data_IF_866933984679
#
_entry.id   IF_866933984679
#
_cell.length_a   1.000
_cell.length_b   1.000
_cell.length_c   1.000
_cell.angle_alpha   90.00
_cell.angle_beta   90.00
_cell.angle_gamma   90.00
#
_symmetry.space_group_name_H-M   'P 1'
#
loop_
_entity.id
_entity.type
_entity.pdbx_description
1 polymer ?
#
# COMPACT_ATOMS: atom_id res chain seq x y z
N UNK A 1 -3.32 -22.84 31.41
CA UNK A 1 -2.48 -21.92 32.28
C UNK A 1 -0.56 -21.63 31.77
N UNK A 2 -0.36 -22.37 30.31
CA UNK A 2 0.80 -21.63 30.23
C UNK A 2 0.67 -20.33 29.22
N UNK A 3 -0.74 -20.13 28.60
CA UNK A 3 -0.34 -18.89 27.93
C UNK A 3 -0.64 -17.78 28.81
N UNK A 4 -1.51 -17.65 29.60
CA UNK A 4 -1.79 -16.50 31.07
C UNK A 4 -0.25 -15.94 31.40
N UNK A 5 0.36 -16.84 31.53
CA UNK A 5 1.50 -16.23 31.83
C UNK A 5 2.92 -15.56 31.22
N UNK A 6 2.08 -16.11 30.00
CA UNK A 6 3.23 -15.16 29.14
C UNK A 6 2.91 -13.88 28.57
N UNK A 7 1.48 -13.83 28.56
CA UNK A 7 1.27 -12.77 27.90
C UNK A 7 1.39 -11.29 29.26
N UNK A 8 0.96 -11.82 30.50
CA UNK A 8 1.13 -10.98 32.22
C UNK A 8 2.75 -10.72 31.92
N UNK A 9 3.33 -11.78 31.86
CA UNK A 9 5.14 -11.13 31.85
C UNK A 9 5.64 -10.30 30.06
N UNK A 10 4.90 -10.32 29.42
CA UNK A 10 5.25 -9.41 28.22
C UNK A 10 4.36 -7.95 29.01
N UNK A 11 3.69 -7.49 29.11
CA UNK A 11 3.07 -6.61 29.52
C UNK A 11 3.47 -5.82 30.57
N UNK A 12 4.16 -6.33 31.25
CA UNK A 12 4.98 -5.73 32.67
C UNK A 12 6.50 -5.69 32.10
N UNK A 13 7.05 -6.25 31.22
CA UNK A 13 8.25 -5.91 29.97
C UNK A 13 8.12 -5.07 29.31
N UNK A 14 6.81 -4.11 28.56
CA UNK A 14 6.65 -3.40 27.80
C UNK A 14 6.48 -1.97 28.93
N UNK A 15 5.90 -2.19 29.97
CA UNK A 15 5.58 -1.30 31.10
C UNK A 15 7.04 -0.81 31.34
N UNK A 16 7.37 -1.46 31.78
CA UNK A 16 8.97 -1.12 32.19
C UNK A 16 9.98 -0.55 31.60
N UNK A 17 9.98 -0.71 30.05
CA UNK A 17 10.71 0.13 29.02
C UNK A 17 9.96 1.03 28.68
N UNK A 18 8.95 0.94 28.79
CA UNK A 18 8.41 2.37 28.22
C UNK A 18 8.40 3.27 29.86
N UNK A 19 8.39 2.94 31.02
CA UNK A 19 8.59 3.63 32.04
C UNK A 19 10.07 4.25 32.33
N UNK A 20 10.79 3.38 31.77
CA UNK A 20 12.77 3.20 31.60
C UNK A 20 13.06 4.57 30.78
N UNK A 21 11.72 4.54 29.40
CA UNK A 21 12.19 5.36 28.36
C UNK A 21 13.09 4.90 27.68
N UNK A 22 13.20 3.52 27.86
CA UNK A 22 13.96 2.36 26.14
C UNK A 22 13.29 1.41 25.54
N UNK A 23 11.73 2.39 25.48
CA UNK A 23 10.42 1.36 24.88
C UNK A 23 11.18 1.45 23.43
N UNK A 24 11.20 0.51 23.12
CA UNK A 24 11.44 0.17 21.29
C UNK A 24 10.15 0.85 20.72
N UNK A 25 9.59 1.47 19.62
CA UNK A 25 8.28 2.30 19.21
C UNK A 25 7.41 1.04 18.47
N UNK A 26 8.85 0.25 18.21
CA UNK A 26 7.65 -0.97 17.62
C UNK A 26 7.55 -2.23 18.39
N UNK A 27 8.08 -2.15 19.87
CA UNK A 27 7.62 -2.77 20.99
C UNK A 27 5.99 -2.46 21.48
N UNK A 28 5.22 -1.46 20.81
CA UNK A 28 4.00 -1.44 21.14
C UNK A 28 3.36 -1.99 20.40
N UNK A 29 3.54 -2.95 19.39
CA UNK A 29 2.60 -3.35 18.58
C UNK A 29 1.34 -4.96 19.29
N UNK A 30 0.42 -4.78 18.81
CA UNK A 30 -1.07 -5.40 19.35
C UNK A 30 -0.28 -6.76 19.47
N UNK A 31 0.37 -7.59 18.76
CA UNK A 31 1.20 -8.89 18.54
C UNK A 31 2.07 -8.83 19.56
N UNK A 32 2.78 -7.83 20.28
CA UNK A 32 3.52 -8.26 21.55
C UNK A 32 2.87 -7.94 22.95
N UNK A 33 1.91 -6.94 22.86
CA UNK A 33 1.23 -6.44 24.01
C UNK A 33 -0.46 -6.03 23.39
N UNK A 34 -1.54 -6.77 23.51
CA UNK A 34 -2.38 -7.00 23.13
C UNK A 34 -3.30 -5.57 24.37
N UNK A 35 -2.71 -5.71 25.62
CA UNK A 35 -3.28 -4.91 26.76
C UNK A 35 -2.62 -4.30 27.34
N UNK A 36 -1.88 -3.14 26.99
CA UNK A 36 -1.30 -2.42 28.03
C UNK A 36 -2.16 -1.73 29.46
N UNK A 37 -1.14 -2.21 30.39
CA UNK A 37 -2.16 -1.49 31.68
C UNK A 37 -1.06 -0.20 32.10
N UNK A 38 -2.29 0.55 31.08
CA UNK A 38 -1.94 1.73 31.10
C UNK A 38 -1.86 2.93 32.90
N UNK A 39 -2.44 2.26 33.80
CA UNK A 39 -2.40 2.36 34.80
C UNK A 39 -0.85 2.83 35.78
N UNK A 40 0.10 1.45 34.96
CA UNK A 40 1.35 1.52 35.57
C UNK A 40 2.30 2.47 34.91
N UNK A 41 1.96 3.09 33.83
CA UNK A 41 2.73 3.86 33.27
C UNK A 41 2.31 5.66 33.27
N UNK A 42 3.52 6.16 33.39
CA UNK A 42 3.40 7.62 33.83
C UNK A 42 2.49 8.16 32.55
N UNK A 43 1.61 9.58 33.17
CA UNK A 43 1.30 10.13 31.61
C UNK A 43 2.09 11.13 30.59
N UNK A 44 3.44 11.15 31.74
CA UNK A 44 4.55 12.11 31.04
C UNK A 44 5.38 10.98 30.20
N UNK A 45 5.46 9.67 30.36
CA UNK A 45 6.35 8.30 29.52
C UNK A 45 5.20 8.44 28.56
N UNK A 46 4.19 8.24 28.85
CA UNK A 46 2.82 8.16 27.57
C UNK A 46 3.42 9.50 26.06
N UNK A 47 3.21 10.25 26.62
CA UNK A 47 3.84 11.42 25.92
C UNK A 47 5.00 11.26 25.21
N UNK A 48 6.08 11.18 26.17
CA UNK A 48 7.50 10.71 25.85
C UNK A 48 6.94 9.33 24.18
N UNK A 49 6.67 8.73 24.24
CA UNK A 49 6.47 7.72 23.18
C UNK A 49 5.61 8.58 22.03
N UNK A 50 4.72 9.09 22.23
CA UNK A 50 3.99 9.94 21.05
C UNK A 50 5.53 11.07 20.72
N UNK A 51 5.68 11.71 20.97
CA UNK A 51 6.93 12.31 20.70
C UNK A 51 8.11 11.66 19.67
N UNK A 52 8.08 10.42 20.53
CA UNK A 52 9.26 9.54 19.51
C UNK A 52 8.79 8.86 18.23
N UNK A 53 7.23 8.64 18.18
CA UNK A 53 6.29 8.05 16.97
C UNK A 53 6.23 9.14 15.89
N UNK A 54 5.90 10.35 16.54
CA UNK A 54 6.00 11.83 15.58
C UNK A 54 7.45 12.24 14.91
N UNK A 55 8.45 11.95 15.91
CA UNK A 55 9.55 11.88 15.30
C UNK A 55 10.41 10.94 14.29
N UNK A 56 9.96 9.81 14.39
CA UNK A 56 10.16 8.87 13.66
C UNK A 56 9.59 8.81 12.27
N UNK A 57 8.54 9.32 12.30
CA UNK A 57 7.29 9.49 11.09
C UNK A 57 7.98 10.73 9.81
N UNK A 58 8.40 11.42 11.01
CA UNK A 58 9.23 13.37 10.40
C UNK A 58 10.62 12.36 9.79
N UNK A 59 11.25 12.02 10.82
CA UNK A 59 12.85 11.15 9.61
C UNK A 59 12.38 10.30 8.59
N UNK A 60 10.69 9.26 8.97
CA UNK A 60 10.76 8.79 7.85
C UNK A 60 10.54 9.22 6.09
N UNK A 61 10.43 10.80 6.42
CA UNK A 61 10.24 11.52 5.38
C UNK A 61 11.05 12.87 5.13
N UNK A 62 12.60 12.63 5.95
CA UNK A 62 13.67 13.55 6.15
C UNK A 62 13.41 14.94 6.56
N UNK A 63 12.44 15.32 7.18
CA UNK A 63 12.07 16.56 7.76
C UNK A 63 12.26 16.65 9.25
N UNK A 64 13.29 17.55 9.35
CA UNK A 64 13.62 18.18 10.49
C UNK A 64 12.61 18.38 11.46
N UNK A 65 12.03 18.12 12.69
CA UNK A 65 11.03 18.56 13.78
C UNK A 65 10.94 20.11 13.99
N UNK A 66 12.25 20.54 13.34
CA UNK A 66 12.64 22.29 13.77
C UNK A 66 11.83 23.04 12.70
N UNK A 67 11.71 22.85 11.49
CA UNK A 67 11.18 22.87 10.00
C UNK A 67 9.92 22.75 9.96
N UNK A 68 9.29 21.90 10.64
CA UNK A 68 7.70 21.85 11.41
C UNK A 68 7.10 22.03 12.59
N UNK A 69 7.88 22.42 13.40
CA UNK A 69 7.21 22.39 14.55
C UNK A 69 5.69 22.57 15.28
N UNK A 70 5.33 23.53 14.25
CA UNK A 70 3.38 23.58 14.14
C UNK A 70 3.11 22.02 13.86
N UNK A 71 3.29 21.27 12.86
CA UNK A 71 2.95 19.93 12.09
C UNK A 71 2.98 19.49 13.70
N UNK A 72 4.78 19.16 13.76
CA UNK A 72 5.03 18.23 15.01
C UNK A 72 4.17 18.29 16.30
N UNK A 73 3.79 19.53 16.86
CA UNK A 73 2.97 19.39 18.17
C UNK A 73 1.73 18.81 17.48
N UNK A 74 1.00 19.39 16.61
CA UNK A 74 -0.27 18.93 15.91
C UNK A 74 -0.33 17.48 15.66
N UNK A 75 0.51 16.74 15.26
CA UNK A 75 0.50 15.47 14.86
C UNK A 75 0.70 14.54 16.70
N UNK A 76 1.97 14.89 17.73
CA UNK A 76 1.57 14.47 18.55
C UNK A 76 0.14 14.48 19.64
N UNK A 77 -0.31 15.92 19.76
CA UNK A 77 -1.56 16.26 20.22
C UNK A 77 -2.40 15.16 19.86
N UNK A 78 -2.77 14.75 18.23
CA UNK A 78 -3.49 14.05 17.64
C UNK A 78 -3.25 12.84 17.71
N UNK A 79 -1.71 12.12 18.08
CA UNK A 79 -1.86 10.74 18.38
C UNK A 79 -2.14 10.83 19.61
N UNK A 80 -2.00 11.53 20.67
CA UNK A 80 -2.36 10.98 22.49
C UNK A 80 -3.96 10.99 22.13
N UNK A 81 -4.65 11.90 21.51
CA UNK A 81 -5.84 12.21 21.62
C UNK A 81 -6.71 10.93 21.02
N UNK A 82 -5.55 9.81 20.12
CA UNK A 82 -6.49 8.71 19.66
C UNK A 82 -5.80 7.39 20.51
N UNK A 83 -5.25 7.52 21.72
CA UNK A 83 -5.71 6.40 22.72
C UNK A 83 -5.18 5.69 22.50
N UNK A 84 -4.17 5.50 21.42
CA UNK A 84 -3.29 4.24 20.20
C UNK A 84 -3.25 3.35 21.62
N UNK A 85 -2.81 3.01 22.73
CA UNK A 85 -2.10 2.19 23.43
C UNK A 85 -3.88 1.14 24.28
N UNK A 86 -4.79 1.93 24.16
CA UNK A 86 -6.18 1.07 24.81
C UNK A 86 -6.54 0.26 24.09
N UNK A 87 -6.11 0.27 22.37
CA UNK A 87 -6.94 -0.38 21.70
C UNK A 87 -6.69 -1.71 21.45
N UNK A 88 -6.83 -2.23 20.63
CA UNK A 88 -6.47 -3.45 20.07
C UNK A 88 -6.71 -4.16 18.70
N UNK A 89 -7.98 -2.69 18.17
CA UNK A 89 -8.57 -3.34 16.78
C UNK A 89 -8.43 -1.82 16.36
N UNK A 90 -8.97 -1.58 14.82
CA UNK A 90 -8.56 -0.57 14.57
C UNK A 90 -9.93 0.13 14.33
N UNK A 91 -11.14 -0.53 14.13
CA UNK A 91 -12.53 0.25 14.44
C UNK A 91 -12.83 0.64 16.15
N UNK A 92 -11.90 0.09 17.24
CA UNK A 92 -12.29 0.53 18.05
C UNK A 92 -11.32 1.88 18.43
N UNK A 93 -10.72 2.52 17.78
CA UNK A 93 -9.49 3.66 18.00
C UNK A 93 -10.25 4.94 18.12
N UNK A 94 -10.16 5.47 19.35
CA UNK A 94 -10.53 6.94 19.28
C UNK A 94 -10.37 7.87 18.26
N UNK A 95 -9.64 7.94 17.01
CA UNK A 95 -9.08 8.60 16.08
C UNK A 95 -9.73 8.37 14.70
N UNK A 96 -10.53 7.18 14.94
CA UNK A 96 -11.58 7.13 13.23
C UNK A 96 -12.44 7.97 12.92
N UNK A 97 -13.17 8.39 14.52
CA UNK A 97 -14.17 9.34 14.13
C UNK A 97 -13.71 10.70 13.30
N UNK A 98 -12.42 11.48 13.94
CA UNK A 98 -12.03 12.93 13.21
C UNK A 98 -11.07 12.36 11.82
N UNK A 99 -10.56 11.00 11.93
CA UNK A 99 -10.29 10.74 10.15
C UNK A 99 -11.16 10.62 9.55
N UNK A 100 -12.65 10.25 9.59
CA UNK A 100 -13.54 9.64 8.63
C UNK A 100 -14.01 11.16 8.66
N UNK A 101 -14.19 11.89 9.24
CA UNK A 101 -14.72 13.46 8.89
C UNK A 101 -13.55 13.92 7.93
N UNK A 102 -12.44 14.01 8.20
CA UNK A 102 -11.39 14.61 7.57
C UNK A 102 -11.03 13.90 5.96
N UNK A 103 -11.91 12.82 5.86
CA UNK A 103 -11.78 11.85 4.71
C UNK A 103 -13.28 12.30 4.03
N UNK A 104 -13.67 12.28 4.26
CA UNK A 104 -15.23 12.65 4.14
C UNK A 104 -15.43 14.19 3.19
N UNK A 105 -14.04 14.95 4.00
CA UNK A 105 -13.93 16.33 2.76
C UNK A 105 -12.80 15.93 1.75
N UNK A 106 -11.74 15.34 1.99
CA UNK A 106 -11.04 14.68 0.29
C UNK A 106 -12.01 14.31 -0.30
N UNK A 107 -13.03 13.67 0.16
CA UNK A 107 -13.46 13.03 -0.90
C UNK A 107 -14.52 13.71 -1.80
N UNK A 108 -15.03 14.62 -0.74
CA UNK A 108 -16.01 15.71 -1.53
C UNK A 108 -14.97 16.70 -2.48
N UNK A 109 -14.02 17.04 -1.72
CA UNK A 109 -13.29 18.09 -2.75
C UNK A 109 -12.49 17.89 -3.87
N UNK A 110 -12.32 16.24 -3.82
CA UNK A 110 -11.83 15.30 -4.89
C UNK A 110 -12.83 15.20 -6.13
N UNK A 111 -14.31 14.60 -5.45
CA UNK A 111 -15.50 14.47 -6.76
C UNK A 111 -15.69 16.01 -7.02
N UNK A 112 -15.87 16.86 -6.21
CA UNK A 112 -16.07 18.04 -6.98
C UNK A 112 -15.53 18.82 -7.85
N UNK A 113 -13.91 18.66 -7.89
CA UNK A 113 -13.05 18.95 -8.35
C UNK A 113 -12.10 18.30 -9.67
N UNK A 114 -12.17 16.87 -9.54
CA UNK A 114 -11.56 15.83 -10.47
C UNK A 114 -10.15 15.92 -10.11
N UNK A 115 -9.61 16.83 -9.17
CA UNK A 115 -7.96 16.72 -8.91
C UNK A 115 -7.66 15.91 -7.72
N UNK A 116 -6.31 15.93 -7.09
CA UNK A 116 -5.58 15.39 -6.43
C UNK A 116 -5.91 15.94 -4.70
N UNK A 117 -6.02 14.77 -4.12
CA UNK A 117 -6.56 15.79 -2.76
C UNK A 117 -5.92 15.33 -1.74
N UNK A 118 -5.07 16.26 -0.88
CA UNK A 118 -4.13 15.69 0.35
C UNK A 118 -4.89 16.08 1.39
N UNK A 119 -5.02 14.86 2.73
CA UNK A 119 -5.14 14.65 3.98
C UNK A 119 -4.47 15.75 4.70
N UNK A 120 -4.70 15.87 5.62
CA UNK A 120 -3.97 17.30 6.42
C UNK A 120 -3.22 15.81 7.43
N UNK A 121 -1.20 16.24 7.36
CA UNK A 121 -0.53 15.71 8.09
C UNK A 121 -0.70 15.23 9.18
N UNK A 122 -1.41 15.56 10.24
CA UNK A 122 -1.63 15.35 11.46
C UNK A 122 -2.70 13.87 11.51
N UNK A 123 -3.15 14.22 11.06
CA UNK A 123 -4.55 13.22 10.35
C UNK A 123 -3.84 11.67 9.86
N UNK A 124 -2.79 12.06 8.49
CA UNK A 124 -2.19 10.67 8.42
C UNK A 124 -1.30 10.18 9.57
N UNK A 125 -0.93 11.33 9.99
CA UNK A 125 0.33 10.27 11.25
C UNK A 125 -0.97 9.83 12.55
N UNK A 126 -1.81 10.45 12.54
CA UNK A 126 -2.18 9.23 13.51
C UNK A 126 -2.72 8.21 12.63
N UNK A 127 -3.22 7.53 11.63
CA UNK A 127 -3.39 6.85 10.75
C UNK A 127 -2.39 5.68 10.42
N UNK A 128 -1.06 6.17 10.65
CA UNK A 128 0.08 5.73 10.53
C UNK A 128 0.45 5.04 11.96
N UNK A 129 0.42 5.81 13.13
CA UNK A 129 0.37 5.59 14.57
C UNK A 129 -0.14 4.06 15.23
N UNK A 130 -1.62 4.26 14.24
CA UNK A 130 -2.72 3.71 14.93
C UNK A 130 -2.14 1.66 13.62
N UNK A 131 -1.71 2.08 12.77
CA UNK A 131 -1.71 1.18 11.18
C UNK A 131 -0.05 0.57 12.07
N UNK A 132 0.92 1.57 11.02
CA UNK A 132 2.57 1.02 11.59
C UNK A 132 3.18 0.85 12.64
N UNK A 133 2.74 1.59 14.02
CA UNK A 133 3.61 1.45 15.11
C UNK A 133 2.56 0.67 15.81
N UNK A 134 1.81 0.50 16.09
CA UNK A 134 0.44 -0.22 16.93
C UNK A 134 -0.17 -1.15 16.49
N UNK A 135 0.14 -1.59 14.84
CA UNK A 135 -0.39 -2.77 14.52
C UNK A 135 -1.71 -3.04 14.40
N UNK A 136 -2.97 -1.88 14.83
CA UNK A 136 -4.04 -2.25 14.59
C UNK A 136 -4.56 -2.44 12.89
N UNK A 137 -5.54 -3.15 13.27
CA UNK A 137 -6.42 -4.20 12.05
C UNK A 137 -7.43 -4.18 12.12
N UNK A 138 -8.10 -4.06 10.90
CA UNK A 138 -9.70 -4.03 10.63
C UNK A 138 -10.48 -5.19 11.22
N UNK A 139 -11.10 -5.71 11.93
CA UNK A 139 -11.61 -7.00 12.55
C UNK A 139 -12.82 -7.96 11.37
N UNK A 140 -13.22 -7.08 10.51
CA UNK A 140 -13.91 -7.60 9.79
C UNK A 140 -14.30 -6.77 8.21
N UNK A 141 -15.30 -7.44 7.76
CA UNK A 141 -15.72 -6.59 6.32
C UNK A 141 -16.45 -5.33 6.84
N UNK A 142 -16.96 -5.74 7.42
CA UNK A 142 -18.02 -4.03 8.14
C UNK A 142 -17.32 -3.05 8.59
N UNK A 143 -16.19 -3.39 8.68
CA UNK A 143 -15.58 -1.84 8.88
C UNK A 143 -15.01 -1.24 7.23
N UNK A 144 -14.76 -2.12 6.44
CA UNK A 144 -14.45 -1.39 5.77
C UNK A 144 -15.72 -0.60 4.83
N UNK A 145 -17.03 -1.23 4.53
CA UNK A 145 -18.32 -0.52 4.09
C UNK A 145 -18.36 0.23 4.72
N UNK A 146 -18.67 0.91 6.37
CA UNK A 146 -18.33 1.83 7.01
C UNK A 146 -17.47 2.93 6.85
N UNK A 147 -15.93 2.58 6.51
CA UNK A 147 -15.35 3.18 6.04
C UNK A 147 -14.65 3.28 4.40
N UNK A 148 -15.54 3.53 3.77
CA UNK A 148 -15.26 3.47 2.26
C UNK A 148 -14.44 4.42 1.84
N UNK A 149 -14.40 5.59 1.86
CA UNK A 149 -13.58 6.85 2.25
C UNK A 149 -12.25 6.27 2.59
N UNK A 150 -12.15 5.76 3.59
CA UNK A 150 -10.62 5.36 4.40
C UNK A 150 -9.63 4.39 3.71
N UNK A 151 -10.42 3.48 2.41
CA UNK A 151 -9.84 2.39 1.20
C UNK A 151 -9.65 3.93 0.14
N UNK A 152 -10.95 4.03 -0.08
CA UNK A 152 -10.39 4.88 -1.48
C UNK A 152 -9.46 6.27 -1.03
N UNK A 153 -9.00 6.78 -0.27
CA UNK A 153 -8.07 7.47 -0.13
C UNK A 153 -6.62 7.08 0.06
N UNK A 154 -6.61 6.14 1.26
CA UNK A 154 -5.47 5.99 1.34
C UNK A 154 -4.92 4.34 0.43
N UNK A 155 -5.94 3.43 0.29
CA UNK A 155 -5.67 2.28 -0.81
C UNK A 155 -5.61 2.43 -2.80
N UNK A 156 -6.85 3.11 -2.84
CA UNK A 156 -6.34 3.73 -4.05
C UNK A 156 -6.24 5.11 -4.61
N UNK A 157 -6.27 6.61 -3.88
CA UNK A 157 -5.55 7.27 -3.85
C UNK A 157 -4.22 7.64 -3.45
N UNK A 158 -3.75 6.77 -3.09
CA UNK A 158 -2.48 6.94 -2.42
C UNK A 158 -1.98 8.08 -1.45
N UNK A 159 -3.34 8.64 -0.49
CA UNK A 159 -3.02 10.04 0.01
C UNK A 159 -2.02 9.66 0.91
N UNK A 160 -1.41 8.59 1.35
CA UNK A 160 0.06 8.88 2.02
C UNK A 160 1.15 9.35 1.74
N UNK A 161 1.30 8.99 0.03
CA UNK A 161 2.48 9.62 -0.44
C UNK A 161 2.73 11.56 -0.18
N UNK A 162 1.63 11.57 -0.39
CA UNK A 162 1.51 13.20 0.31
C UNK A 162 2.15 13.40 1.95
N UNK A 163 2.46 12.03 2.59
CA UNK A 163 2.88 12.96 3.56
C UNK A 163 3.61 14.04 3.98
N UNK A 164 4.87 14.34 3.06
CA UNK A 164 5.98 14.73 3.08
C UNK A 164 5.64 16.24 2.84
N UNK A 165 4.84 16.33 1.95
CA UNK A 165 4.40 17.52 1.21
C UNK A 165 3.15 18.73 2.50
N UNK A 166 2.85 17.98 3.12
CA UNK A 166 1.70 17.78 3.86
C UNK A 166 2.35 18.69 4.97
N UNK A 167 3.37 18.11 5.38
CA UNK A 167 4.21 18.44 6.37
C UNK A 167 5.15 20.07 6.83
N UNK A 168 5.29 19.97 4.64
CA UNK A 168 6.24 21.06 4.51
C UNK A 168 5.44 22.58 4.46
N UNK A 169 3.71 22.21 3.95
CA UNK A 169 3.02 23.22 3.82
C UNK A 169 1.98 23.57 5.36
N UNK A 170 2.38 23.07 6.15
CA UNK A 170 1.44 22.88 7.28
C UNK A 170 1.51 24.27 8.26
N UNK A 171 2.46 25.14 7.91
CA UNK A 171 2.88 26.43 8.66
C UNK A 171 1.73 27.72 7.87
N UNK A 172 1.39 26.68 6.55
CA UNK A 172 -0.07 27.88 5.81
C UNK A 172 -1.15 27.47 5.50
N UNK A 173 -1.02 26.02 5.24
CA UNK A 173 -2.68 25.24 5.18
C UNK A 173 -3.32 24.80 6.68
N UNK A 174 -2.57 24.61 7.48
CA UNK A 174 -2.47 24.46 8.55
C UNK A 174 -3.41 23.14 8.84
N UNK A 175 -4.38 22.61 9.37
CA UNK A 175 -5.15 21.12 9.64
C UNK A 175 -6.63 20.70 8.54
N UNK A 176 -6.22 21.67 7.42
CA UNK A 176 -7.44 21.62 6.47
C UNK A 176 -6.61 20.87 5.34
N UNK A 177 -7.94 19.97 4.60
CA UNK A 177 -7.61 19.86 3.41
C UNK A 177 -6.89 20.50 1.70
N UNK A 178 -6.44 19.82 1.48
CA UNK A 178 -5.90 20.86 0.02
C UNK A 178 -5.57 20.13 -1.16
N UNK A 179 -6.15 21.00 -1.96
CA UNK A 179 -5.47 20.39 -3.92
C UNK A 179 -4.03 20.10 -4.02
N UNK A 180 -3.71 19.34 -4.87
CA UNK A 180 -2.41 19.13 -5.40
C UNK A 180 -2.35 19.68 -6.58
N UNK A 181 -1.50 20.59 -7.88
CA UNK A 181 -1.14 21.00 -8.37
C UNK A 181 0.02 20.19 -9.21
N UNK A 182 0.36 19.45 -9.55
CA UNK A 182 1.79 18.47 -10.00
C UNK A 182 2.51 19.69 -10.84
N UNK A 183 3.95 20.18 -10.55
CA UNK A 183 4.82 21.11 -11.24
C UNK A 183 6.42 20.26 -10.88
N UNK A 184 6.76 19.76 -11.79
CA UNK A 184 8.41 19.33 -11.89
C UNK A 184 9.55 20.14 -11.62
N UNK A 185 8.71 21.38 -12.41
CA UNK A 185 10.12 22.54 -11.74
C UNK A 185 10.03 22.94 -10.32
N UNK A 186 9.04 22.70 -9.41
CA UNK A 186 8.89 23.29 -8.41
C UNK A 186 9.84 21.82 -7.43
N UNK A 187 10.88 22.56 -6.83
CA UNK A 187 11.88 22.64 -5.96
C UNK A 187 11.28 22.33 -4.68
N UNK A 188 10.35 23.36 -4.15
CA UNK A 188 9.67 23.09 -3.06
C UNK A 188 7.99 23.37 -2.68
N UNK A 189 7.36 22.92 -2.35
CA UNK A 189 5.88 23.28 -2.13
C UNK A 189 5.51 24.36 -1.75
N UNK A 190 4.49 24.67 -2.81
CA UNK A 190 4.06 26.23 -2.29
C UNK A 190 2.57 26.23 -2.30
N UNK A 191 1.95 26.67 -0.99
CA UNK A 191 1.03 26.78 -0.84
C UNK A 191 -0.30 28.69 -0.88
N UNK A 192 -1.15 28.44 -2.18
CA UNK A 192 -1.69 29.59 -2.41
C UNK A 192 -3.31 29.12 -2.37
N UNK A 193 -3.77 30.56 -1.71
CA UNK A 193 -5.56 30.19 -1.76
C UNK A 193 -6.08 30.58 -3.06
N UNK A 194 -6.65 29.81 -3.70
CA UNK A 194 -7.24 29.66 -4.70
C UNK A 194 -9.02 30.04 -5.01
N UNK A 195 -9.69 30.42 -5.97
CA UNK A 195 -11.40 30.99 -6.54
C UNK A 195 -11.52 29.17 -6.65
N UNK A 196 -12.08 27.97 -6.41
CA UNK A 196 -12.68 27.63 -7.84
C UNK A 196 -13.74 26.86 -7.41
N UNK A 197 -14.97 27.49 -8.59
CA UNK A 197 -16.05 27.11 -8.55
C UNK A 197 -16.94 27.99 -7.51
N UNK A 198 -16.66 29.18 -7.17
CA UNK A 198 -17.07 30.32 -6.17
C UNK A 198 -16.32 29.99 -4.13
N UNK A 199 -15.59 28.69 -4.22
CA UNK A 199 -15.16 28.02 -3.13
C UNK A 199 -13.16 28.53 -3.03
N UNK A 200 -13.51 28.98 -2.25
CA UNK A 200 -11.54 29.55 -1.52
C UNK A 200 -11.15 28.18 -0.85
N UNK A 201 -10.21 27.71 -1.95
CA UNK A 201 -9.27 26.20 -1.50
C UNK A 201 -7.96 26.00 -1.15
N UNK A 202 -7.25 25.53 -0.48
CA UNK A 202 -5.80 25.58 -0.94
C UNK A 202 -5.77 25.02 -1.96
N UNK A 203 -4.45 24.98 -2.66
CA UNK A 203 -4.09 24.72 -3.44
C UNK A 203 -1.77 24.37 -3.17
N UNK A 204 -1.58 23.31 -3.69
CA UNK A 204 -0.44 23.21 -2.81
C UNK A 204 0.51 22.83 -4.51
N UNK A 205 1.31 23.72 -4.82
CA UNK A 205 2.00 23.05 -6.39
C UNK A 205 3.50 22.40 -5.80
N UNK A 206 2.96 21.09 -6.08
CA UNK A 206 4.41 20.40 -5.93
C UNK A 206 5.04 19.61 -7.20
N UNK A 207 6.13 19.23 -6.95
CA UNK A 207 6.72 18.19 -7.97
C UNK A 207 5.99 16.92 -7.08
N UNK A 208 6.15 15.40 -7.65
CA UNK A 208 5.73 13.97 -7.17
C UNK A 208 6.88 13.88 -6.13
N UNK A 209 6.23 13.51 -5.30
CA UNK A 209 6.74 13.52 -3.82
C UNK A 209 7.62 12.00 -4.02
N UNK A 210 9.04 11.04 -3.49
CA UNK A 210 8.85 10.02 -3.32
C UNK A 210 8.22 9.09 -2.89
N UNK A 211 8.36 7.75 -3.13
CA UNK A 211 7.90 6.59 -2.28
C UNK A 211 7.80 6.74 -0.77
N UNK A 212 6.63 6.86 -0.01
CA UNK A 212 6.60 6.78 1.31
C UNK A 212 6.99 5.67 1.87
N UNK A 213 7.54 5.05 2.71
CA UNK A 213 7.65 4.04 3.42
C UNK A 213 6.36 3.16 3.91
N UNK A 214 5.58 4.09 4.64
CA UNK A 214 4.33 3.24 5.17
C UNK A 214 3.19 3.24 3.95
N UNK A 215 3.58 3.41 2.62
CA UNK A 215 2.40 3.22 1.55
C UNK A 215 2.24 1.49 1.44
N UNK A 216 3.06 0.57 1.79
CA UNK A 216 2.77 -0.54 1.55
C UNK A 216 2.06 -1.14 2.72
N UNK A 217 2.73 -0.87 4.11
CA UNK A 217 1.78 -1.01 5.35
C UNK A 217 0.51 -0.56 5.12
N UNK A 218 0.22 0.77 4.58
CA UNK A 218 -1.30 0.83 4.64
C UNK A 218 -2.01 0.76 3.74
N UNK A 219 -1.47 -0.08 2.57
CA UNK A 219 -1.79 -0.45 1.24
C UNK A 219 -2.63 -2.55 1.63
N UNK A 220 -1.18 -2.70 2.90
CA UNK A 220 -1.75 -3.95 3.03
C UNK A 220 -3.02 -4.26 3.56
N UNK A 221 -2.80 -3.79 5.21
CA UNK A 221 -4.05 -3.00 6.10
C UNK A 221 -5.48 -2.50 5.47
N UNK A 222 -5.80 -1.57 4.44
CA UNK A 222 -6.37 -0.73 3.99
C UNK A 222 -6.85 -1.27 2.65
N UNK A 223 -5.88 -2.10 1.69
CA UNK A 223 -6.21 -2.14 0.26
C UNK A 223 -7.43 -3.34 0.44
N UNK A 224 -8.11 -3.03 -0.93
CA UNK A 224 -9.26 -3.99 -0.96
C UNK A 224 -8.62 -5.60 -1.18
N UNK A 225 -9.44 -6.56 -0.53
CA UNK A 225 -8.89 -8.10 -0.54
C UNK A 225 -8.58 -8.38 -2.00
N UNK A 226 -9.59 -7.68 -3.10
CA UNK A 226 -9.70 -7.93 -4.35
C UNK A 226 -8.45 -7.39 -4.85
N UNK A 227 -7.49 -8.08 -5.65
CA UNK A 227 -6.59 -7.51 -6.33
C UNK A 227 -7.08 -6.23 -7.20
N UNK A 228 -7.30 -5.11 -7.00
CA UNK A 228 -8.03 -4.15 -8.29
C UNK A 228 -6.37 -3.76 -8.72
N UNK A 229 -6.50 -3.37 -9.87
CA UNK A 229 -5.71 -2.87 -10.85
C UNK A 229 -4.76 -2.11 -10.19
N UNK A 230 -3.39 -2.35 -10.55
CA UNK A 230 -2.48 -0.54 -10.11
C UNK A 230 -3.02 0.55 -10.39
N UNK A 231 -3.04 1.77 -10.09
CA UNK A 231 -3.52 2.68 -9.79
C UNK A 231 -3.03 3.36 -11.33
N UNK A 232 -4.08 3.69 -12.27
CA UNK A 232 -3.74 4.56 -13.16
C UNK A 232 -3.72 5.87 -12.83
N UNK A 233 -1.86 6.18 -13.12
CA UNK A 233 -1.72 7.40 -12.84
C UNK A 233 -2.29 8.20 -14.23
N UNK A 234 -2.83 9.43 -13.69
CA UNK A 234 -2.99 10.29 -14.50
C UNK A 234 -2.03 10.81 -15.95
N UNK A 235 -2.11 10.00 -16.46
CA UNK A 235 -1.23 10.20 -17.55
C UNK A 235 -1.03 11.84 -18.17
N UNK A 236 -0.06 12.47 -18.19
CA UNK A 236 0.18 13.64 -18.30
C UNK A 236 -0.22 13.50 -20.27
N UNK A 237 -1.12 14.57 -20.53
CA UNK A 237 -1.10 14.62 -21.83
C UNK A 237 -0.35 15.39 -22.55
N UNK A 238 0.44 14.99 -23.93
CA UNK A 238 1.47 16.13 -24.42
C UNK A 238 0.28 17.35 -24.83
N UNK A 239 0.40 18.26 -24.49
CA UNK A 239 0.10 19.65 -24.90
C UNK A 239 0.95 19.51 -26.57
N UNK A 240 0.24 18.56 -27.34
CA UNK A 240 0.78 19.34 -29.00
C UNK A 240 0.16 20.71 -28.92
N UNK A 241 0.89 21.74 -29.25
CA UNK A 241 0.51 22.86 -29.89
C UNK A 241 2.36 23.46 -30.45
N UNK A 242 2.25 23.32 -31.71
CA UNK A 242 3.61 23.85 -32.39
C UNK A 242 3.91 25.39 -32.22
N UNK A 243 5.06 25.99 -31.90
CA UNK A 243 5.23 27.43 -31.62
C UNK A 243 6.02 27.43 -32.79
N UNK A 244 5.52 28.29 -33.89
CA UNK A 244 5.82 28.98 -34.92
C UNK A 244 7.74 29.36 -34.42
N UNK A 245 8.29 28.81 -34.45
CA UNK A 245 9.58 29.19 -34.56
C UNK A 245 9.77 30.19 -35.71
N UNK A 246 9.54 32.17 -35.44
CA UNK A 246 10.50 32.79 -36.50
C UNK A 246 11.87 32.99 -36.42
N UNK A 247 12.65 32.33 -37.40
CA UNK A 247 14.05 32.51 -37.58
C UNK A 247 14.56 34.41 -37.78
N UNK A 248 15.84 34.34 -37.42
CA UNK A 248 16.93 35.02 -38.16
C UNK A 248 18.20 34.49 -38.10
N UNK A 249 18.38 35.01 -39.20
CA UNK A 249 20.00 34.91 -39.97
C UNK A 249 20.77 34.92 -38.84
N UNK A 250 21.63 34.47 -38.92
CA UNK A 250 23.77 34.41 -39.36
C UNK A 250 24.29 35.89 -38.69
N UNK A 251 25.14 35.13 -37.68
CA UNK A 251 26.63 35.13 -38.10
C UNK A 251 27.59 36.20 -37.88
N UNK A 252 28.91 36.00 -37.54
CA UNK A 252 29.56 34.80 -36.80
C UNK A 252 31.05 35.14 -35.91
N UNK A 253 31.75 34.04 -35.56
CA UNK A 253 32.92 34.27 -35.13
C UNK A 253 32.92 33.78 -32.61
N UNK A 254 34.19 33.58 -32.24
CA UNK A 254 35.12 32.36 -32.98
C UNK A 254 35.11 31.74 -31.63
N UNK A 255 36.23 30.70 -31.62
CA UNK A 255 35.85 29.73 -30.29
C UNK A 255 36.88 29.68 -29.09
N UNK A 256 36.54 28.55 -28.15
CA UNK A 256 37.21 28.15 -26.81
C UNK A 256 37.23 26.91 -26.41
N UNK A 257 37.80 26.09 -26.70
CA UNK A 257 38.99 25.07 -26.14
C UNK A 257 37.55 23.61 -25.37
N UNK A 258 37.98 22.74 -26.26
CA UNK A 258 37.78 21.31 -24.91
C UNK A 258 38.35 20.95 -24.05
N UNK A 259 37.88 20.25 -23.18
CA UNK A 259 38.52 19.97 -22.46
C UNK A 259 37.32 18.71 -21.63
N UNK A 260 37.78 17.35 -22.50
CA UNK A 260 37.56 16.22 -21.83
C UNK A 260 38.35 15.97 -20.53
N UNK A 261 37.43 15.45 -19.42
CA UNK A 261 37.93 13.96 -18.75
C UNK A 261 36.72 13.48 -17.89
N UNK A 262 36.25 12.14 -18.40
CA UNK A 262 35.75 11.33 -17.70
C UNK A 262 35.95 10.84 -16.54
N UNK A 263 35.24 10.13 -15.56
CA UNK A 263 35.29 9.51 -14.22
C UNK A 263 33.99 9.14 -13.87
N UNK A 264 33.33 8.91 -14.91
CA UNK A 264 31.93 8.32 -13.94
C UNK A 264 31.24 6.90 -13.38
N UNK A 265 31.95 6.40 -11.89
CA UNK A 265 31.47 5.16 -11.76
C UNK A 265 30.43 4.60 -11.95
N UNK A 266 30.65 3.32 -12.97
CA UNK A 266 29.31 2.80 -13.72
C UNK A 266 28.74 1.35 -12.84
N UNK A 267 28.00 1.32 -11.71
CA UNK A 267 27.73 0.84 -10.78
C UNK A 267 26.35 0.15 -11.44
N UNK A 268 26.30 -0.46 -12.46
CA UNK A 268 25.31 -1.14 -13.03
C UNK A 268 24.97 -2.27 -12.85
N UNK A 269 24.84 -2.83 -12.12
CA UNK A 269 23.98 -4.66 -11.49
C UNK A 269 23.79 -5.01 -13.42
N UNK A 270 24.51 -5.87 -13.47
CA UNK A 270 23.82 -6.58 -14.98
C UNK A 270 22.73 -8.10 -14.48
N UNK A 271 22.23 -8.20 -15.66
CA UNK A 271 21.53 -9.11 -15.15
C UNK A 271 22.30 -10.33 -15.25
N UNK A 272 23.54 -10.76 -15.15
CA UNK A 272 24.64 -11.86 -15.42
C UNK A 272 25.06 -11.93 -13.78
N UNK A 273 24.70 -10.91 -13.02
CA UNK A 273 25.16 -11.07 -11.27
C UNK A 273 24.02 -11.33 -10.59
N UNK A 274 22.72 -10.86 -11.09
CA UNK A 274 21.72 -11.79 -10.67
C UNK A 274 21.24 -13.43 -10.69
N UNK A 275 22.11 -13.75 -11.62
CA UNK A 275 21.78 -14.79 -12.67
C UNK A 275 22.83 -15.82 -11.99
N UNK A 276 23.91 -15.08 -11.43
CA UNK A 276 24.78 -16.22 -9.75
C UNK A 276 24.48 -16.03 -8.87
N UNK A 277 23.93 -15.52 -8.45
CA UNK A 277 23.15 -15.36 -7.05
C UNK A 277 22.44 -16.40 -7.04
N UNK A 278 21.20 -16.46 -8.41
CA UNK A 278 20.81 -17.71 -7.85
C UNK A 278 21.13 -19.57 -8.36
N UNK A 279 22.41 -19.33 -8.35
CA UNK A 279 23.04 -20.80 -8.73
C UNK A 279 23.69 -21.40 -8.37
N UNK A 280 23.46 -21.32 -6.62
CA UNK A 280 24.39 -21.21 -5.58
C UNK A 280 23.65 -22.56 -4.89
N UNK A 281 23.84 -24.08 -5.11
CA UNK A 281 22.71 -24.66 -5.08
C UNK A 281 23.43 -25.33 -3.72
N UNK A 282 22.82 -25.33 -2.60
CA UNK A 282 23.10 -25.26 -0.98
C UNK A 282 22.32 -24.94 0.21
N UNK A 283 20.87 -24.86 0.43
CA UNK A 283 20.46 -25.21 1.62
C UNK A 283 19.11 -25.71 0.71
N UNK A 284 18.70 -26.53 1.00
CA UNK A 284 16.90 -27.47 0.92
C UNK A 284 16.47 -26.61 1.94
N UNK A 285 15.14 -26.27 1.44
CA UNK A 285 14.54 -25.22 2.01
C UNK A 285 13.22 -26.38 1.96
N UNK A 286 12.96 -26.94 2.90
CA UNK A 286 11.83 -28.13 3.53
C UNK A 286 10.42 -27.78 2.56
N UNK A 287 9.81 -28.50 1.61
CA UNK A 287 8.87 -27.94 1.36
C UNK A 287 7.62 -27.45 2.42
N UNK A 288 6.64 -26.56 2.30
CA UNK A 288 5.52 -26.13 3.27
C UNK A 288 4.61 -27.92 3.66
N UNK A 289 4.46 -28.97 2.19
CA UNK A 289 3.47 -29.84 2.52
C UNK A 289 4.03 -30.98 3.74
N UNK A 290 5.09 -30.87 3.99
CA UNK A 290 5.38 -32.30 5.15
C UNK A 290 4.86 -31.58 6.23
N UNK A 291 5.12 -30.59 6.90
CA UNK A 291 4.91 -29.80 8.12
C UNK A 291 3.30 -29.78 8.59
N UNK A 292 2.19 -29.50 7.47
CA UNK A 292 0.97 -29.51 7.31
C UNK A 292 0.27 -30.76 7.15
N UNK A 293 0.92 -31.97 6.88
CA UNK A 293 0.65 -33.47 6.48
C UNK A 293 1.45 -34.01 8.13
N UNK A 294 2.29 -33.62 9.08
CA UNK A 294 2.39 -34.29 10.18
C UNK A 294 1.47 -33.73 11.17
N UNK A 295 0.70 -32.60 10.83
CA UNK A 295 -0.08 -31.69 11.66
C UNK A 295 -1.65 -32.13 11.56
N UNK A 296 -1.73 -32.80 10.83
CA UNK A 296 -3.01 -33.29 10.27
C UNK A 296 -3.22 -34.71 10.86
N UNK A 297 -1.54 -35.58 11.11
CA UNK A 297 -1.99 -36.53 11.38
C UNK A 297 -1.78 -36.79 12.81
N UNK A 298 -1.61 -35.66 13.68
CA UNK A 298 -1.78 -35.96 14.57
C UNK A 298 -2.91 -35.43 15.05
N UNK A 299 -3.66 -34.73 14.46
CA UNK A 299 -5.18 -34.53 15.00
C UNK A 299 -5.69 -35.55 14.83
N UNK A 300 -5.80 -36.62 13.51
CA UNK A 300 -6.28 -37.34 13.49
C UNK A 300 -6.21 -38.75 15.06
N UNK A 301 -5.24 -38.70 15.24
CA UNK A 301 -4.78 -39.80 16.03
C UNK A 301 -5.27 -39.52 17.65
N UNK A 302 -5.64 -38.15 18.23
CA UNK A 302 -6.12 -37.77 19.67
C UNK A 302 -7.78 -38.16 19.33
N UNK A 303 -8.26 -39.63 19.68
CA UNK A 303 -9.33 -39.27 20.59
C UNK A 303 -9.81 -40.67 20.58
N UNK A 304 -9.95 -41.80 20.81
CA UNK A 304 -11.07 -42.80 21.86
C UNK A 304 -11.03 -42.27 22.78
N UNK A 305 -12.67 -42.50 23.14
CA UNK A 305 -13.34 -42.34 24.35
C UNK A 305 -13.73 -41.45 25.33
N UNK A 306 -15.37 -41.02 24.78
CA UNK A 306 -16.31 -40.84 26.65
C UNK A 306 -17.38 -40.74 26.17
N UNK A 307 -18.21 -41.70 26.14
CA UNK A 307 -19.69 -42.03 26.10
C UNK A 307 -20.27 -41.14 27.11
N UNK A 308 -21.85 -40.93 27.25
CA UNK A 308 -22.66 -41.18 28.57
C UNK A 308 -23.07 -39.75 29.06
N UNK A 309 -24.09 -39.25 28.82
CA UNK A 309 -25.18 -39.30 29.69
C UNK A 309 -26.26 -38.38 29.00
N UNK A 310 -27.67 -38.82 28.41
CA UNK A 310 -28.64 -38.67 28.33
C UNK A 310 -29.39 -37.39 28.12
N UNK A 311 -30.05 -37.58 27.18
CA UNK A 311 -31.69 -37.05 26.96
C UNK A 311 -32.25 -35.68 27.18
N UNK A 312 -32.23 -35.19 26.02
CA UNK A 312 -33.88 -34.60 25.76
C UNK A 312 -34.28 -34.44 24.00
N UNK A 313 -34.90 -35.16 23.83
CA UNK A 313 -35.19 -35.41 22.30
C UNK A 313 -35.55 -34.18 21.68
N UNK A 314 -35.33 -33.39 21.05
CA UNK A 314 -35.37 -32.68 19.28
C UNK A 314 -34.05 -33.00 18.42
N UNK A 315 -35.10 -33.06 17.06
CA UNK A 315 -33.63 -33.29 16.31
C UNK A 315 -33.03 -32.17 15.88
N UNK A 316 -32.25 -31.88 16.52
CA UNK A 316 -31.35 -30.32 16.32
C UNK A 316 -30.50 -31.39 15.48
N UNK A 317 -29.46 -32.79 15.76
CA UNK A 317 -28.35 -32.95 15.09
C UNK A 317 -28.53 -33.29 13.94
N UNK A 318 -29.82 -34.15 13.24
CA UNK A 318 -30.64 -33.86 11.72
C UNK A 318 -30.21 -32.96 11.11
N UNK A 319 -31.15 -31.46 11.39
CA UNK A 319 -31.25 -30.62 11.06
C UNK A 319 -29.80 -29.60 11.23
N UNK A 320 -28.98 -29.88 12.13
CA UNK A 320 -27.54 -29.35 11.92
C UNK A 320 -27.07 -30.25 10.76
N UNK A 321 -26.78 -31.55 10.77
CA UNK A 321 -26.73 -31.97 9.53
C UNK A 321 -26.73 -31.63 8.08
N UNK A 322 -28.51 -31.46 8.39
CA UNK A 322 -28.64 -31.18 6.93
C UNK A 322 -27.93 -30.00 6.22
N UNK A 323 -27.83 -28.91 7.12
CA UNK A 323 -27.77 -27.09 7.01
C UNK A 323 -26.25 -27.82 6.49
N UNK A 324 -25.66 -28.12 7.75
CA UNK A 324 -23.58 -28.41 7.48
C UNK A 324 -23.63 -28.97 5.98
N UNK A 325 -24.01 -30.00 5.58
CA UNK A 325 -24.24 -30.82 4.14
C UNK A 325 -24.59 -29.77 3.05
N UNK A 326 -25.58 -28.66 3.21
CA UNK A 326 -25.89 -27.96 2.35
C UNK A 326 -25.36 -26.45 2.69
N UNK A 327 -24.48 -26.16 3.53
CA UNK A 327 -23.15 -25.01 3.21
C UNK A 327 -22.14 -25.66 2.58
N UNK A 328 -21.74 -27.35 3.25
CA UNK A 328 -20.61 -27.55 2.17
C UNK A 328 -21.08 -27.60 1.07
N UNK A 329 -21.88 -27.73 0.38
CA UNK A 329 -22.24 -28.24 -0.82
C UNK A 329 -22.21 -27.16 -1.56
N UNK A 330 -22.58 -26.20 -0.92
CA UNK A 330 -22.65 -24.63 -1.35
C UNK A 330 -21.25 -23.76 -1.90
N UNK A 331 -20.32 -23.60 -0.97
CA UNK A 331 -19.16 -23.56 -0.68
C UNK A 331 -17.93 -24.20 -1.35
N UNK A 332 -18.41 -25.89 -2.12
CA UNK A 332 -17.40 -26.62 -2.24
C UNK A 332 -17.81 -26.37 -3.75
N UNK A 333 -19.54 -26.44 -4.16
CA UNK A 333 -20.00 -25.78 -5.21
C UNK A 333 -19.45 -24.49 -5.54
N UNK A 334 -19.38 -23.44 -5.29
CA UNK A 334 -18.71 -21.99 -5.38
C UNK A 334 -17.29 -21.71 -5.43
N UNK A 335 -16.22 -22.81 -4.35
CA UNK A 335 -15.16 -23.16 -4.66
C UNK A 335 -14.75 -23.82 -6.13
N UNK A 336 -15.43 -24.74 -6.69
CA UNK A 336 -15.56 -25.06 -8.19
C UNK A 336 -15.71 -24.06 -8.92
N UNK A 337 -16.58 -23.46 -8.61
CA UNK A 337 -17.02 -22.29 -9.79
C UNK A 337 -16.11 -21.56 -9.81
N UNK A 338 -15.15 -20.86 -9.33
CA UNK A 338 -13.85 -20.43 -8.81
C UNK A 338 -12.81 -21.05 -9.50
N UNK A 339 -12.48 -22.33 -8.91
CA UNK A 339 -11.82 -22.84 -9.64
C UNK A 339 -11.48 -22.78 -11.16
N UNK A 340 -13.08 -23.18 -11.96
CA UNK A 340 -13.09 -22.99 -13.26
C UNK A 340 -13.20 -21.69 -13.95
N UNK A 341 -12.91 -20.41 -13.28
CA UNK A 341 -13.02 -19.32 -13.38
C UNK A 341 -11.78 -18.85 -13.69
N UNK A 342 -11.47 -19.31 -12.94
CA UNK A 342 -9.63 -19.17 -12.58
C UNK A 342 -8.97 -19.92 -13.57
N UNK A 343 -9.21 -21.11 -13.97
CA UNK A 343 -8.89 -21.92 -14.79
C UNK A 343 -9.02 -21.67 -16.02
N UNK A 344 -10.21 -21.19 -16.47
CA UNK A 344 -10.67 -20.69 -18.11
C UNK A 344 -10.05 -19.73 -18.01
N UNK A 345 -9.38 -18.43 -17.58
CA UNK A 345 -8.58 -17.38 -17.63
C UNK A 345 -7.11 -17.70 -17.82
N UNK A 346 -6.47 -18.73 -17.27
CA UNK A 346 -5.00 -18.97 -17.62
C UNK A 346 -4.82 -19.67 -18.55
N UNK A 347 -5.90 -20.80 -19.34
CA UNK A 347 -5.82 -21.33 -20.25
C UNK A 347 -6.41 -20.69 -21.44
N UNK A 348 -7.27 -19.12 -21.27
CA UNK A 348 -7.67 -18.12 -22.23
C UNK A 348 -6.06 -16.88 -23.22
N UNK A 349 -5.38 -16.86 -21.60
CA UNK A 349 -4.33 -16.12 -21.64
C UNK A 349 -3.18 -16.87 -22.56
N UNK A 350 -3.19 -18.38 -22.19
CA UNK A 350 -1.76 -19.50 -22.81
C UNK A 350 -1.84 -19.30 -24.29
N UNK A 351 -3.50 -19.34 -24.80
CA UNK A 351 -3.91 -19.21 -26.11
C UNK A 351 -3.38 -17.91 -26.90
N UNK A 352 -4.15 -16.79 -26.14
CA UNK A 352 -3.57 -15.71 -26.68
C UNK A 352 -1.81 -15.51 -27.24
N UNK A 353 -1.59 -15.71 -26.07
CA UNK A 353 0.58 -15.63 -25.87
C UNK A 353 0.64 -16.59 -27.33
N UNK A 354 0.30 -17.73 -27.85
CA UNK A 354 0.54 -18.71 -28.67
C UNK A 354 0.50 -17.27 -30.39
N UNK A 355 -0.79 -17.34 -29.65
CA UNK A 355 -1.46 -16.75 -31.33
C UNK A 355 -0.51 -15.34 -32.00
N UNK A 356 -0.44 -14.83 -30.65
CA UNK A 356 0.42 -13.30 -30.57
C UNK A 356 1.91 -13.20 -31.03
N UNK A 357 2.46 -14.99 -30.15
CA UNK A 357 3.72 -15.17 -31.20
C UNK A 357 3.74 -15.36 -32.63
N UNK A 358 2.76 -15.76 -32.88
CA UNK A 358 2.84 -16.09 -34.70
C UNK A 358 2.75 -15.45 -35.02
N UNK A 359 1.68 -14.39 -35.03
CA UNK A 359 1.57 -12.88 -35.87
C UNK A 359 2.88 -12.20 -35.37
N UNK A 360 3.50 -11.81 -34.68
CA UNK A 360 4.90 -11.07 -34.73
C UNK A 360 6.08 -12.00 -34.85
N UNK A 361 6.33 -13.34 -35.44
CA UNK A 361 7.13 -14.00 -35.97
C UNK A 361 6.63 -14.02 -38.01
N UNK A 362 5.49 -13.93 -37.87
CA UNK A 362 4.92 -14.36 -39.54
C UNK A 362 4.48 -13.19 -40.47
N UNK A 363 4.04 -12.11 -38.97
CA UNK A 363 3.20 -10.75 -40.19
C UNK A 363 3.85 -9.70 -39.91
N UNK A 364 5.33 -9.46 -39.07
CA UNK A 364 6.40 -8.33 -38.47
C UNK A 364 4.88 -7.49 -37.75
N UNK A 365 4.09 -7.94 -36.76
CA UNK A 365 3.57 -7.32 -36.15
C UNK A 365 1.81 -7.66 -35.50
N UNK A 366 1.02 -7.24 -34.79
CA UNK A 366 -0.11 -7.81 -34.29
C UNK A 366 -1.40 -7.11 -34.48
N UNK A 367 -2.18 -7.54 -34.87
CA UNK A 367 -3.27 -7.18 -35.27
C UNK A 367 -4.10 -6.40 -34.24
N UNK A 368 -4.75 -5.00 -34.59
CA UNK A 368 -5.46 -4.60 -33.71
C UNK A 368 -6.19 -4.91 -33.24
N UNK A 369 -7.48 -6.25 -34.01
CA UNK A 369 -8.47 -7.15 -33.57
C UNK A 369 -7.64 -7.75 -32.45
N UNK A 370 -6.54 -8.07 -32.70
CA UNK A 370 -6.05 -9.23 -31.56
C UNK A 370 -5.39 -8.43 -30.32
N UNK A 371 -4.83 -7.16 -30.48
CA UNK A 371 -4.58 -6.12 -29.38
C UNK A 371 -6.42 -5.75 -28.62
N UNK A 372 -7.26 -5.85 -29.02
CA UNK A 372 -8.31 -5.42 -28.25
C UNK A 372 -9.27 -6.78 -27.85
N UNK A 373 -9.02 -7.87 -28.49
CA UNK A 373 -9.40 -9.10 -27.76
C UNK A 373 -8.90 -9.36 -26.42
N UNK A 374 -7.20 -8.90 -26.72
CA UNK A 374 -6.61 -9.30 -25.84
C UNK A 374 -6.88 -8.48 -24.21
N UNK A 375 -6.95 -7.24 -24.47
CA UNK A 375 -7.07 -6.18 -23.81
C UNK A 375 -8.71 -6.16 -23.02
N UNK A 376 -8.86 -7.05 -23.40
CA UNK A 376 -10.54 -7.21 -22.72
C UNK A 376 -10.52 -8.68 -22.23
N UNK A 377 -9.90 -9.87 -22.69
CA UNK A 377 -9.95 -11.47 -22.22
C UNK A 377 -8.69 -11.17 -20.96
N UNK A 378 -7.64 -10.49 -21.20
CA UNK A 378 -6.53 -10.66 -20.46
C UNK A 378 -6.39 -9.02 -19.45
N UNK A 379 -6.00 -9.66 -18.46
CA UNK A 379 -5.42 -8.78 -17.45
C UNK A 379 -4.20 -7.89 -17.59
N UNK A 380 -4.18 -6.08 -17.13
CA UNK A 380 -2.96 -5.43 -17.57
C UNK A 380 -1.65 -5.83 -17.59
N UNK A 381 -1.25 -6.71 -16.49
CA UNK A 381 -0.26 -7.50 -16.45
C UNK A 381 -0.17 -8.51 -17.55
N UNK A 382 -0.59 -9.05 -18.56
CA UNK A 382 -0.94 -9.98 -19.31
C UNK A 382 -0.43 -9.48 -20.62
N UNK A 383 -1.24 -8.46 -20.70
CA UNK A 383 -1.62 -7.73 -21.83
C UNK A 383 0.03 -6.69 -22.03
N UNK A 384 0.73 -5.93 -21.36
CA UNK A 384 2.10 -5.63 -20.65
C UNK A 384 2.83 -6.52 -21.39
N UNK A 385 2.95 -8.08 -20.48
CA UNK A 385 3.61 -9.08 -20.51
C UNK A 385 4.13 -9.34 -22.25
N UNK A 386 2.62 -9.50 -23.42
CA UNK A 386 2.83 -9.47 -24.95
C UNK A 386 3.05 -8.30 -25.25
N UNK A 387 3.45 -7.80 -24.74
CA UNK A 387 3.83 -6.12 -25.34
C UNK A 387 5.47 -6.29 -25.57
N UNK A 388 5.62 -6.79 -24.22
CA UNK A 388 7.51 -6.53 -24.12
C UNK A 388 7.97 -8.06 -24.81
N UNK A 389 7.15 -9.06 -25.01
CA UNK A 389 7.60 -9.96 -25.87
C UNK A 389 7.73 -9.60 -27.28
N UNK A 390 6.58 -8.89 -27.99
CA UNK A 390 7.01 -7.95 -28.99
C UNK A 390 7.70 -7.35 -29.42
N UNK A 391 8.08 -6.16 -28.48
CA UNK A 391 9.23 -5.52 -28.59
C UNK A 391 10.50 -6.03 -28.58
N UNK A 392 10.99 -7.24 -27.57
CA UNK A 392 11.91 -8.29 -27.59
C UNK A 392 11.97 -8.48 -28.94
N UNK A 393 10.93 -8.80 -29.16
CA UNK A 393 11.52 -10.29 -30.86
C UNK A 393 11.56 -8.87 -31.82
N UNK A 394 11.31 -7.90 -32.20
CA UNK A 394 11.31 -6.91 -32.95
C UNK A 394 13.00 -6.34 -32.95
N UNK A 395 13.06 -6.00 -31.99
CA UNK A 395 14.18 -5.62 -30.78
C UNK A 395 15.21 -6.50 -31.97
N UNK A 396 15.11 -7.88 -31.84
CA UNK A 396 16.10 -9.45 -32.42
C UNK A 396 16.16 -9.30 -33.99
N UNK A 397 14.93 -8.92 -34.59
CA UNK A 397 15.01 -8.80 -36.09
C UNK A 397 15.80 -7.63 -36.59
N UNK A 398 16.04 -6.47 -35.92
CA UNK A 398 16.55 -5.44 -36.20
C UNK A 398 18.36 -5.60 -36.51
N UNK A 399 18.33 -6.20 -35.21
CA UNK A 399 19.85 -6.66 -34.89
C UNK A 399 20.45 -8.00 -35.95
N UNK A 400 19.27 -8.98 -36.23
CA UNK A 400 20.13 -9.88 -37.53
C UNK A 400 20.07 -9.43 -39.13
N UNK A 401 19.32 -7.91 -39.42
CA UNK A 401 19.11 -7.11 -40.62
C UNK A 401 20.56 -6.51 -40.32
N UNK A 402 21.04 -6.04 -39.57
CA UNK A 402 22.63 -5.18 -39.69
C UNK A 402 23.80 -6.04 -39.93
N UNK A 403 24.01 -7.38 -40.11
CA UNK A 403 24.74 -7.80 -39.96
C UNK A 403 24.64 -8.60 -41.64
#
# INVERSE_FOLDING_TARGET
MSMSLKIESNAEALVQSINDGTVDIHGIRVDVCKNVPLHDISPAMINRLHKTIATDIFDSVGIQTREAAECFSAMIERIASSKLLHHSKLEDCEAMDFIRQSLLKVMRLHTNTGKIVCPPAHIMGCLIAAVAYRNLEPSNEEFFQKNEDLVKVFGELNGIQWLSVAIQVFAEVGSRVFIIELDEACQKPVAKLQNLDGKLCWVVTTRMPQINIFEDILRQVLGPTHETPSPVYPRLEPHDRPLLSVEPDDTPDSPSALNEDDEMEDTAITLRDYTRQMKTPGKRLATPDRAIVKRLRREILKNPDQSQAKDQHVDVEELLRSNLEENIKHAVKEAIADVKQTQEHFDTYSRYKDVWMICVRHQGGVPESLRDLVKHHCTPSQVFHLRELEKEHLAEEQMEVEV
#
